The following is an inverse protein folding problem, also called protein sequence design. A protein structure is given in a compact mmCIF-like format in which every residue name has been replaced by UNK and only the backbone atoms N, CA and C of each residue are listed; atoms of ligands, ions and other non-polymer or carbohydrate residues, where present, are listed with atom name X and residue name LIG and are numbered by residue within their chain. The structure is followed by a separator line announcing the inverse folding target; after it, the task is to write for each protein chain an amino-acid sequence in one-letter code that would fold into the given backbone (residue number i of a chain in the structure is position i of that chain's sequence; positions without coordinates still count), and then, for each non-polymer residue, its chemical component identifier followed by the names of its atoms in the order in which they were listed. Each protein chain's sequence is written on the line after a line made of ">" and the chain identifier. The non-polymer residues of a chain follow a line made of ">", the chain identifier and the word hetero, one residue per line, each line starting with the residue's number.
data_IF_644157421038
#
_entry.id   IF_644157421038
#
_cell.length_a   1.000
_cell.length_b   1.000
_cell.length_c   1.000
_cell.angle_alpha   90.00
_cell.angle_beta   90.00
_cell.angle_gamma   90.00
#
_symmetry.space_group_name_H-M   'P 1'
#
loop_
_entity.id
_entity.type
_entity.pdbx_description
1 polymer ?
#
# COMPACT_ATOMS: atom_id res chain seq x y z
N UNK A 1 7.28 9.51 -6.48
CA UNK A 1 5.25 10.22 -6.74
C UNK A 1 5.11 11.20 -6.23
N UNK A 2 3.87 11.95 -7.02
CA UNK A 2 3.42 13.21 -6.68
C UNK A 2 2.63 13.01 -5.37
N UNK A 3 1.83 11.77 -4.59
CA UNK A 3 1.50 11.27 -3.93
C UNK A 3 2.08 10.28 -3.57
N UNK A 4 2.47 9.76 -2.54
CA UNK A 4 2.64 8.45 -1.42
C UNK A 4 1.87 8.63 -0.42
N UNK A 5 1.58 7.61 -0.22
CA UNK A 5 0.57 6.51 0.75
C UNK A 5 1.87 5.32 1.66
N UNK A 6 1.33 5.51 2.79
CA UNK A 6 3.03 4.35 3.51
C UNK A 6 2.04 3.90 4.39
N UNK A 7 1.68 2.40 4.33
CA UNK A 7 0.74 1.25 5.16
C UNK A 7 1.81 0.34 5.54
N UNK A 8 1.16 0.31 6.79
CA UNK A 8 1.81 -1.13 7.36
C UNK A 8 0.92 -3.16 7.38
N UNK A 9 1.60 -3.66 7.80
CA UNK A 9 1.21 -4.78 7.66
C UNK A 9 -0.12 -5.39 7.78
N UNK A 10 -0.88 -4.47 8.92
CA UNK A 10 -2.47 -4.51 9.18
C UNK A 10 -2.89 -3.58 8.36
N UNK A 11 -3.24 -3.46 7.23
CA UNK A 11 -3.39 -2.32 6.35
C UNK A 11 -3.65 -0.95 7.00
N UNK A 12 -2.95 -0.90 8.23
CA UNK A 12 -3.39 0.95 8.22
C UNK A 12 -2.82 1.85 7.84
N UNK A 13 -2.94 3.00 7.63
CA UNK A 13 -2.49 4.07 6.75
C UNK A 13 -1.69 4.51 7.69
N UNK A 14 -0.41 4.79 7.45
CA UNK A 14 0.97 5.45 8.48
C UNK A 14 1.21 6.98 8.38
N UNK A 15 1.06 7.63 6.99
CA UNK A 15 1.72 8.76 6.41
C UNK A 15 0.88 8.77 4.99
N UNK A 16 0.63 9.91 4.41
CA UNK A 16 0.22 10.53 3.22
C UNK A 16 1.22 11.76 3.07
N UNK A 17 2.19 11.44 2.14
CA UNK A 17 3.21 12.66 1.51
C UNK A 17 2.75 13.37 -0.01
N UNK A 18 2.28 14.37 0.05
CA UNK A 18 2.26 15.17 -0.93
C UNK A 18 2.38 16.49 -1.52
N UNK A 19 3.29 16.23 -2.89
CA UNK A 19 4.17 16.75 -3.65
C UNK A 19 3.54 18.73 -3.32
N UNK A 20 4.55 19.58 -2.85
CA UNK A 20 3.67 20.96 -2.94
C UNK A 20 3.07 21.29 -4.11
N UNK A 21 4.06 21.07 -5.24
CA UNK A 21 3.74 21.88 -6.66
C UNK A 21 1.91 21.14 -6.60
N UNK A 22 1.72 20.50 -6.37
CA UNK A 22 0.66 19.45 -6.91
C UNK A 22 -0.56 20.51 -6.21
N UNK A 23 -0.50 20.32 -5.04
CA UNK A 23 -0.89 21.63 -3.96
C UNK A 23 -1.40 23.17 -4.35
N UNK A 24 -0.31 23.50 -4.79
CA UNK A 24 0.01 24.63 -5.65
C UNK A 24 -0.86 24.79 -6.81
N UNK A 25 -0.83 23.73 -7.75
CA UNK A 25 -1.87 23.98 -8.75
C UNK A 25 -3.21 24.11 -8.51
N UNK A 26 -3.67 23.87 -7.49
CA UNK A 26 -4.94 24.10 -7.12
C UNK A 26 -6.06 23.43 -7.47
N UNK A 27 -5.56 22.27 -8.24
CA UNK A 27 -6.70 21.44 -8.59
C UNK A 27 -7.12 20.05 -8.00
N UNK A 28 -7.81 20.48 -6.80
CA UNK A 28 -8.58 19.47 -5.79
C UNK A 28 -8.86 18.48 -6.21
N UNK A 29 -10.14 18.07 -7.35
CA UNK A 29 -10.44 16.96 -7.99
C UNK A 29 -8.98 16.48 -8.48
N UNK A 30 -7.85 16.70 -8.78
CA UNK A 30 -6.89 16.11 -9.07
C UNK A 30 -6.06 15.61 -8.09
N UNK A 31 -6.13 16.43 -7.50
CA UNK A 31 -5.57 15.86 -5.89
C UNK A 31 -6.10 14.75 -5.18
N UNK A 32 -7.72 15.04 -5.51
CA UNK A 32 -8.65 13.56 -4.89
C UNK A 32 -8.46 12.20 -5.56
N UNK A 33 -8.34 12.13 -6.80
CA UNK A 33 -7.81 11.33 -7.64
C UNK A 33 -6.69 10.73 -7.22
N UNK A 34 -5.27 11.59 -7.20
CA UNK A 34 -4.21 11.24 -6.68
C UNK A 34 -4.19 10.53 -5.47
N UNK A 35 -4.64 11.03 -4.59
CA UNK A 35 -4.74 10.27 -3.42
C UNK A 35 -5.43 8.76 -2.90
N UNK A 36 -6.24 8.70 -3.62
CA UNK A 36 -7.05 7.55 -3.84
C UNK A 36 -6.56 6.89 -4.74
N UNK A 37 -5.77 6.74 -5.85
CA UNK A 37 -4.85 6.36 -6.43
C UNK A 37 -3.66 5.51 -6.05
N UNK A 38 -3.13 6.25 -5.05
CA UNK A 38 -1.88 6.40 -3.79
C UNK A 38 -2.42 4.84 -2.76
N UNK A 39 -3.62 5.32 -2.34
CA UNK A 39 -4.12 4.66 -1.18
C UNK A 39 -4.43 3.05 -1.60
N UNK A 40 -5.14 3.31 -2.42
CA UNK A 40 -5.21 1.39 -3.24
C UNK A 40 -4.28 1.08 -3.77
N UNK A 41 -3.14 1.60 -4.21
CA UNK A 41 -2.13 1.07 -4.44
C UNK A 41 -0.83 0.85 -3.46
N UNK A 42 -1.23 1.56 -2.18
CA UNK A 42 -0.21 0.92 -1.28
C UNK A 42 -1.05 0.04 -0.37
N UNK A 43 -2.42 -0.01 -0.13
CA UNK A 43 -2.84 -1.45 0.37
C UNK A 43 -2.99 -2.28 -0.81
N UNK A 44 -2.77 -2.50 -1.96
CA UNK A 44 -2.90 -3.92 -2.89
C UNK A 44 -1.23 -4.38 -2.43
N UNK A 45 -0.23 -3.13 -2.75
CA UNK A 45 0.88 -3.67 -2.62
C UNK A 45 1.16 -4.65 -0.50
N UNK A 46 0.41 -3.79 0.11
CA UNK A 46 0.52 -4.28 1.57
C UNK A 46 -0.60 -5.84 1.86
N UNK A 47 -1.36 -6.23 1.37
CA UNK A 47 -2.21 -7.38 0.73
C UNK A 47 -1.14 -8.79 -0.12
N UNK A 48 -0.14 -8.16 -1.20
CA UNK A 48 0.58 -8.57 -1.86
C UNK A 48 1.52 -8.68 -1.05
N UNK A 49 2.19 -8.29 -0.23
CA UNK A 49 3.14 -8.41 0.56
C UNK A 49 3.02 -9.98 1.31
N UNK A 50 1.50 -9.57 2.41
CA UNK A 50 1.30 -10.35 3.38
C UNK A 50 1.02 -12.01 2.69
N UNK A 51 0.37 -11.66 1.57
CA UNK A 51 0.32 -13.16 0.67
C UNK A 51 1.81 -13.92 0.71
N UNK A 52 2.70 -13.31 0.04
CA UNK A 52 3.64 -13.53 -0.17
C UNK A 52 4.53 -14.12 1.08
N UNK A 53 4.44 -13.49 2.33
CA UNK A 53 5.15 -13.82 3.33
C UNK A 53 4.14 -14.95 3.83
N UNK A 54 2.20 -15.55 3.97
CA UNK A 54 2.05 -16.87 4.01
C UNK A 54 2.33 -17.93 2.91
N UNK A 55 2.41 -17.16 1.83
CA UNK A 55 2.83 -18.60 0.57
C UNK A 55 4.69 -18.76 1.50
N UNK A 56 5.65 -17.95 1.49
CA UNK A 56 6.83 -18.31 2.27
C UNK A 56 6.45 -19.42 3.20
N UNK A 57 5.90 -19.13 3.93
CA UNK A 57 5.90 -20.23 5.21
C UNK A 57 4.98 -21.55 4.91
N UNK A 58 4.35 -21.43 4.40
CA UNK A 58 3.58 -22.32 3.95
C UNK A 58 4.08 -23.57 2.93
N UNK A 59 4.35 -22.37 2.04
CA UNK A 59 5.45 -23.07 0.60
C UNK A 59 7.46 -23.40 0.52
N UNK A 60 7.63 -22.70 1.75
CA UNK A 60 8.99 -22.87 2.34
C UNK A 60 9.29 -23.94 3.42
N UNK A 61 8.20 -23.87 4.19
CA UNK A 61 8.39 -24.69 5.44
C UNK A 61 7.49 -25.68 5.61
N UNK A 62 7.31 -26.80 4.69
CA UNK A 62 6.46 -28.13 4.87
C UNK A 62 6.62 -28.22 6.06
N UNK A 63 5.64 -27.81 7.30
CA UNK A 63 5.51 -28.20 8.50
C UNK A 63 4.65 -29.97 8.79
N UNK A 64 5.76 -30.75 8.40
CA UNK A 64 5.05 -32.47 8.68
C UNK A 64 3.37 -32.83 10.10
N UNK A 65 2.69 -32.90 9.77
CA UNK A 65 1.93 -32.97 10.66
C UNK A 65 0.50 -31.99 10.46
N UNK A 66 0.59 -30.38 9.55
CA UNK A 66 0.37 -29.67 9.28
C UNK A 66 -0.61 -29.90 7.82
N UNK A 67 0.06 -30.60 7.03
CA UNK A 67 -0.66 -30.86 5.67
C UNK A 67 0.20 -32.65 5.16
#
# INVERSE_FOLDING_TARGET
>A
GIVTVTVNGAMDLLSVKIDPEVVKAGDVEMLQDLVVAAGNDALKKSREMMAEEMKAVTGGMKIPGLF
#
